data_IF_370636516918
#
_entry.id   IF_370636516918
#
_cell.length_a   1.000
_cell.length_b   1.000
_cell.length_c   1.000
_cell.angle_alpha   90.00
_cell.angle_beta   90.00
_cell.angle_gamma   90.00
#
_symmetry.space_group_name_H-M   'P 1'
#
loop_
_entity.id
_entity.type
_entity.pdbx_description
1 polymer ?
#
# COMPACT_ATOMS: atom_id res chain seq x y z
N UNK A 1 -8.65 -14.56 -5.18
CA UNK A 1 -9.87 -13.97 -6.27
C UNK A 1 -10.72 -13.52 -5.86
N UNK A 2 -11.26 -13.50 -4.71
CA UNK A 2 -12.24 -12.77 -4.06
C UNK A 2 -12.43 -11.05 -3.91
N UNK A 3 -11.07 -10.69 -3.42
CA UNK A 3 -10.89 -9.33 -3.49
C UNK A 3 -11.20 -8.48 -5.51
N UNK A 4 -10.46 -9.62 -6.33
CA UNK A 4 -10.61 -9.20 -7.54
C UNK A 4 -11.67 -9.18 -7.66
N UNK A 5 -12.92 -9.74 -7.76
CA UNK A 5 -14.04 -10.16 -7.67
C UNK A 5 -14.76 -8.60 -7.03
N UNK A 6 -14.29 -8.44 -5.97
CA UNK A 6 -15.33 -7.16 -5.38
C UNK A 6 -14.81 -5.69 -6.12
N UNK A 7 -13.22 -5.38 -6.39
CA UNK A 7 -13.50 -4.62 -7.15
C UNK A 7 -14.18 -4.85 -8.34
N UNK A 8 -13.85 -5.69 -9.39
CA UNK A 8 -14.60 -5.41 -10.54
C UNK A 8 -15.84 -5.30 -10.47
N UNK A 9 -16.86 -5.64 -9.18
CA UNK A 9 -18.00 -5.19 -8.57
C UNK A 9 -17.90 -3.37 -8.82
N UNK A 10 -17.12 -3.10 -8.14
CA UNK A 10 -16.97 -1.88 -7.91
C UNK A 10 -18.31 -1.17 -6.65
N UNK A 11 -18.93 -1.78 -6.17
CA UNK A 11 -19.84 -1.49 -5.45
C UNK A 11 -19.63 -1.22 -3.95
N UNK A 12 -19.35 0.21 -3.96
CA UNK A 12 -19.25 1.11 -2.55
C UNK A 12 -19.80 0.36 -1.55
N UNK A 13 -21.30 0.06 -1.60
CA UNK A 13 -22.18 -0.20 -0.44
C UNK A 13 -21.57 -0.87 0.38
N UNK A 14 -20.42 -2.21 -0.04
CA UNK A 14 -20.11 -3.05 0.97
C UNK A 14 -18.83 -2.51 1.87
N UNK A 15 -18.76 -0.94 1.77
CA UNK A 15 -17.61 -0.35 2.64
C UNK A 15 -17.75 -0.52 4.03
N UNK A 16 -19.32 -0.08 4.47
CA UNK A 16 -19.52 -0.47 5.78
C UNK A 16 -19.22 -2.02 6.43
N UNK A 17 -19.62 -2.87 5.67
CA UNK A 17 -19.45 -3.77 5.73
C UNK A 17 -17.54 -4.39 6.25
N UNK A 18 -17.41 -3.95 5.20
CA UNK A 18 -16.00 -4.25 5.35
C UNK A 18 -14.89 -3.71 6.00
N UNK A 19 -15.14 -2.35 6.76
CA UNK A 19 -14.62 -1.84 7.94
C UNK A 19 -15.17 -2.50 9.05
N UNK A 20 -16.09 -3.05 8.87
CA UNK A 20 -16.44 -4.06 10.44
C UNK A 20 -15.49 -5.35 10.38
N UNK A 21 -15.09 -5.87 9.12
CA UNK A 21 -14.40 -7.00 8.85
C UNK A 21 -13.28 -6.99 9.12
N UNK A 22 -12.59 -5.89 8.84
CA UNK A 22 -11.08 -5.49 8.91
C UNK A 22 -10.74 -5.62 10.84
N UNK A 23 -11.71 -5.66 11.38
CA UNK A 23 -11.39 -5.99 12.91
C UNK A 23 -12.04 -7.57 13.16
N UNK A 24 -12.11 -8.61 12.13
CA UNK A 24 -12.77 -9.75 11.96
C UNK A 24 -11.78 -10.38 13.43
N UNK A 25 -12.09 -11.68 14.30
CA UNK A 25 -11.42 -12.09 14.63
C UNK A 25 -10.34 -13.31 14.26
N UNK A 26 -11.20 -13.69 12.46
CA UNK A 26 -10.41 -14.36 12.30
C UNK A 26 -9.63 -13.82 10.86
N UNK A 27 -7.87 -13.71 11.22
CA UNK A 27 -7.07 -12.55 10.56
C UNK A 27 -7.23 -13.18 8.68
N UNK A 28 -7.90 -14.06 8.45
CA UNK A 28 -7.67 -14.51 6.69
C UNK A 28 -8.73 -13.51 6.54
N UNK A 29 -10.10 -13.56 6.64
CA UNK A 29 -10.97 -12.29 7.05
C UNK A 29 -10.76 -11.06 7.22
N UNK A 30 -9.72 -10.59 8.19
CA UNK A 30 -9.33 -9.04 8.28
C UNK A 30 -8.35 -9.04 6.96
N UNK A 31 -7.30 -10.04 6.61
CA UNK A 31 -6.53 -9.71 5.54
C UNK A 31 -7.16 -9.53 4.25
N UNK A 32 -8.42 -10.51 3.88
CA UNK A 32 -9.18 -9.76 3.00
C UNK A 32 -9.80 -8.41 2.78
N UNK A 33 -10.62 -8.02 3.92
CA UNK A 33 -11.20 -6.69 4.15
C UNK A 33 -10.55 -5.48 4.31
N UNK A 34 -9.09 -5.63 4.89
CA UNK A 34 -8.04 -4.82 4.27
C UNK A 34 -8.31 -4.47 2.83
N UNK A 35 -7.92 -5.53 2.31
CA UNK A 35 -7.31 -5.41 1.24
C UNK A 35 -8.47 -4.65 -0.01
N UNK A 36 -9.47 -5.24 0.38
CA UNK A 36 -10.80 -4.99 -0.20
C UNK A 36 -10.94 -3.09 -0.40
N UNK A 37 -10.77 -2.74 0.99
CA UNK A 37 -11.05 -1.58 1.80
C UNK A 37 -10.17 -0.76 1.03
N UNK A 38 -8.61 -0.98 0.58
CA UNK A 38 -8.25 -0.67 -0.56
C UNK A 38 -8.46 -0.08 -1.89
N UNK A 39 -8.71 -1.52 -2.42
CA UNK A 39 -9.90 -1.46 -3.64
C UNK A 39 -10.71 -0.44 -3.94
N UNK A 40 -11.65 -0.63 -3.40
CA UNK A 40 -13.05 -0.27 -3.61
C UNK A 40 -13.42 1.09 -3.27
N UNK A 41 -12.69 1.16 -1.72
CA UNK A 41 -12.51 3.02 -1.37
C UNK A 41 -11.85 3.91 -2.08
N UNK A 42 -10.31 3.49 -2.02
CA UNK A 42 -9.45 3.81 -2.69
C UNK A 42 -8.78 5.34 -1.59
N UNK A 43 -9.11 6.44 -2.52
CA UNK A 43 -8.03 7.53 -1.33
C UNK A 43 -9.22 7.65 -0.36
N UNK A 44 -10.27 7.64 0.03
CA UNK A 44 -11.11 7.81 1.05
C UNK A 44 -10.68 6.42 2.40
N UNK A 45 -9.95 5.48 2.27
CA UNK A 45 -9.65 4.83 3.20
C UNK A 45 -8.04 5.33 3.81
N UNK A 46 -7.45 5.91 3.05
CA UNK A 46 -6.22 6.22 3.53
C UNK A 46 -5.53 6.47 5.11
N UNK A 47 -6.28 7.26 5.26
CA UNK A 47 -6.48 7.66 6.72
C UNK A 47 -6.93 6.23 7.40
N UNK A 48 -7.42 5.50 7.83
CA UNK A 48 -7.98 4.44 7.92
C UNK A 48 -7.27 3.23 8.03
N UNK A 49 -6.60 2.98 6.84
CA UNK A 49 -5.41 2.41 6.55
C UNK A 49 -4.11 2.44 6.80
N UNK A 50 -4.12 3.75 6.64
CA UNK A 50 -2.61 4.17 7.55
C UNK A 50 -2.27 4.00 9.49
N UNK A 51 -3.72 4.14 9.79
CA UNK A 51 -4.22 4.48 11.25
C UNK A 51 -3.46 2.66 11.85
N UNK A 52 -4.39 1.46 10.75
CA UNK A 52 -4.19 0.16 10.78
C UNK A 52 -2.49 -0.81 10.80
N UNK A 53 -1.65 0.14 9.55
CA UNK A 53 -0.43 -0.34 9.34
C UNK A 53 0.24 0.48 10.75
N UNK A 54 -0.13 1.48 11.24
CA UNK A 54 0.79 2.00 12.05
C UNK A 54 0.41 1.06 13.99
N UNK A 55 -0.61 0.86 13.98
CA UNK A 55 -1.03 -0.03 15.08
C UNK A 55 -0.68 -1.07 15.17
N UNK A 56 -0.55 -2.18 14.17
CA UNK A 56 -0.80 -2.97 13.99
C UNK A 56 0.66 -3.83 14.73
N UNK A 57 0.56 -4.64 15.41
CA UNK A 57 1.71 -5.28 16.17
C UNK A 57 1.76 -6.31 15.58
N UNK A 58 1.06 -7.09 14.80
CA UNK A 58 1.64 -8.62 13.58
C UNK A 58 1.91 -7.59 12.26
N UNK A 59 3.09 -8.24 11.91
CA UNK A 59 4.04 -7.73 10.74
C UNK A 59 3.26 -8.19 9.36
N UNK A 60 2.08 -9.35 9.10
CA UNK A 60 1.52 -9.63 8.42
C UNK A 60 0.72 -8.49 8.00
N UNK A 61 -0.22 -8.58 9.17
CA UNK A 61 -1.19 -7.14 9.34
C UNK A 61 -1.23 -6.14 8.80
N UNK A 62 0.13 -5.65 9.07
CA UNK A 62 1.26 -4.27 8.86
C UNK A 62 1.25 -4.26 7.51
N UNK A 63 1.80 -5.16 6.70
CA UNK A 63 1.86 -5.76 5.23
C UNK A 63 1.09 -5.56 4.58
N UNK A 64 -0.27 -6.23 5.18
CA UNK A 64 -1.90 -6.14 4.51
C UNK A 64 -2.03 -4.51 4.39
N UNK A 65 -2.05 -3.80 5.31
CA UNK A 65 -2.57 -2.47 5.17
C UNK A 65 -1.53 -1.79 4.38
N UNK A 66 -0.51 -1.91 4.40
CA UNK A 66 0.55 -1.17 3.06
C UNK A 66 -0.06 -1.80 1.99
N UNK A 67 -0.14 -2.97 1.57
CA UNK A 67 -0.33 -2.92 0.49
C UNK A 67 -1.83 -2.45 0.19
N UNK A 68 -2.61 -2.41 1.12
CA UNK A 68 -3.92 -1.80 0.53
C UNK A 68 -3.76 -0.31 0.44
N UNK A 69 -3.11 0.31 0.79
CA UNK A 69 -2.53 1.62 0.81
C UNK A 69 -2.13 2.02 -0.80
N UNK A 70 -1.44 1.16 -1.40
CA UNK A 70 -0.79 0.97 -2.72
C UNK A 70 -2.13 0.74 -3.68
N UNK A 71 -3.16 -0.31 -3.34
CA UNK A 71 -4.05 -0.69 -3.65
C UNK A 71 -4.98 0.72 -3.82
N UNK A 72 -5.38 2.18 -3.18
CA UNK A 72 -5.90 2.90 -3.33
C UNK A 72 -5.75 3.48 -4.54
N UNK A 73 -4.60 3.18 -5.28
CA UNK A 73 -4.07 3.84 -6.53
C UNK A 73 -3.78 5.17 -6.51
N UNK A 74 -3.46 5.69 -5.50
CA UNK A 74 -4.16 7.17 -5.17
C UNK A 74 -2.53 8.11 -4.74
N UNK A 75 -1.90 9.13 -5.77
CA UNK A 75 -0.74 10.11 -5.09
C UNK A 75 -0.43 10.31 -3.83
N UNK A 76 -1.98 10.74 -3.07
CA UNK A 76 -1.51 10.99 -1.97
C UNK A 76 -1.32 9.87 -1.00
N UNK A 77 -1.29 8.27 -1.47
CA UNK A 77 -0.60 7.57 -0.67
C UNK A 77 0.85 7.32 -0.45
N UNK A 78 1.20 7.81 -1.77
CA UNK A 78 3.04 7.48 -1.97
C UNK A 78 3.63 8.50 -0.50
N UNK A 79 2.61 10.06 -0.16
CA UNK A 79 3.74 10.01 0.65
C UNK A 79 3.53 9.73 2.11
N UNK A 80 2.35 8.57 2.34
CA UNK A 80 2.12 8.06 3.63
C UNK A 80 2.66 6.49 3.34
N UNK A 81 3.19 5.81 2.39
CA UNK A 81 3.86 5.01 2.05
C UNK A 81 5.20 5.35 2.39
N UNK A 82 6.40 6.38 1.81
CA UNK A 82 7.37 6.62 2.23
C UNK A 82 7.47 7.17 3.79
N UNK A 83 6.39 6.96 4.62
CA UNK A 83 6.44 7.43 5.84
C UNK A 83 6.53 6.15 6.97
N UNK A 84 6.03 4.94 6.10
CA UNK A 84 5.87 3.67 6.47
C UNK A 84 7.36 2.79 5.92
N UNK A 85 8.56 3.54 5.19
CA UNK A 85 9.21 2.75 5.25
C UNK A 85 10.20 2.47 6.42
N UNK A 86 10.42 2.92 7.29
CA UNK A 86 11.05 3.13 8.99
C UNK A 86 10.34 1.83 9.55
N UNK A 87 8.95 1.09 9.06
CA UNK A 87 8.27 1.01 10.21
C UNK A 87 8.45 -0.89 9.70
N UNK A 88 9.31 -1.05 8.02
CA UNK A 88 9.06 -2.57 8.06
C UNK A 88 10.23 -3.10 8.61
N UNK A 89 10.61 -3.77 9.32
CA UNK A 89 11.71 -4.11 9.82
C UNK A 89 12.99 -4.81 8.60
N UNK A 90 14.02 -4.40 8.43
CA UNK A 90 15.19 -4.66 8.28
C UNK A 90 15.29 -6.05 7.03
N UNK A 91 15.49 -5.02 5.89
CA UNK A 91 16.32 -5.97 5.02
C UNK A 91 15.39 -6.35 3.69
N UNK A 92 14.48 -6.09 3.13
CA UNK A 92 13.94 -6.35 2.22
C UNK A 92 13.73 -4.85 1.70
N UNK A 93 13.08 -4.45 0.17
CA UNK A 93 12.08 -3.38 0.02
C UNK A 93 10.89 -4.27 0.20
N UNK A 94 10.82 -2.96 1.30
CA UNK A 94 9.38 -3.16 1.96
C UNK A 94 8.29 -3.07 1.20
N UNK A 95 6.94 -3.65 1.40
CA UNK A 95 5.90 -3.14 0.78
C UNK A 95 5.67 -1.61 0.42
N UNK A 96 5.90 -0.87 1.68
CA UNK A 96 6.04 0.46 0.76
C UNK A 96 6.96 0.98 0.15
N UNK A 97 7.77 0.67 0.05
CA UNK A 97 8.44 0.91 -1.35
C UNK A 97 8.29 -0.02 -2.93
N UNK A 98 7.38 -0.81 -2.69
CA UNK A 98 7.58 -1.47 -4.02
C UNK A 98 6.50 -0.65 -4.46
N UNK A 99 5.61 -0.33 -3.49
CA UNK A 99 4.34 -0.28 -3.76
C UNK A 99 4.54 1.90 -4.34
N UNK A 100 5.40 2.45 -3.85
CA UNK A 100 6.15 3.35 -4.17
C UNK A 100 6.33 3.84 -5.58
N UNK A 101 6.94 2.79 -5.64
CA UNK A 101 8.13 2.35 -6.90
C UNK A 101 6.79 1.97 -7.83
N UNK A 102 6.01 0.92 -7.80
CA UNK A 102 4.24 1.17 -8.43
C UNK A 102 3.95 1.82 -8.85
N UNK A 103 3.54 3.40 -7.81
CA UNK A 103 2.75 4.04 -7.88
C UNK A 103 3.16 5.23 -9.03
N UNK A 104 4.52 5.09 -8.43
CA UNK A 104 5.12 6.71 -9.45
C UNK A 104 6.01 6.28 -10.54
N UNK A 105 6.52 4.77 -10.86
CA UNK A 105 7.23 4.21 -11.61
C UNK A 105 8.95 4.63 -11.50
N UNK A 106 8.88 5.26 -10.48
CA UNK A 106 10.38 5.48 -10.01
C UNK A 106 11.09 4.32 -8.88
N UNK A 107 12.41 4.07 -9.32
CA UNK A 107 12.91 2.68 -8.67
C UNK A 107 13.98 2.91 -8.19
N UNK A 108 14.17 3.76 -6.81
CA UNK A 108 15.87 3.77 -6.16
C UNK A 108 16.23 2.51 -6.59
N UNK A 109 17.78 2.53 -6.76
CA UNK A 109 18.41 1.11 -6.67
C UNK A 109 18.82 0.24 -5.50
N UNK A 110 19.03 -0.50 -5.61
CA UNK A 110 19.11 -1.40 -4.18
C UNK A 110 20.92 -1.11 -4.04
N UNK A 111 20.88 0.14 -3.07
CA UNK A 111 22.05 0.21 -2.75
C UNK A 111 22.40 -1.26 -1.29
N UNK A 112 23.86 -1.24 -1.61
CA UNK A 112 24.17 -3.02 -0.74
C UNK A 112 24.47 -2.47 1.05
N UNK A 113 24.09 -0.95 1.19
CA UNK A 113 24.21 -0.56 2.62
C UNK A 113 23.58 0.27 2.97
N UNK A 114 22.01 1.36 2.50
CA UNK A 114 20.96 2.12 2.56
C UNK A 114 20.00 1.71 4.25
N UNK A 115 19.95 2.37 4.64
CA UNK A 115 19.31 1.94 6.11
C UNK A 115 17.96 2.26 5.57
N UNK A 116 16.80 2.02 6.17
CA UNK A 116 15.66 2.34 5.69
C UNK A 116 15.27 4.19 5.69
N UNK A 117 16.03 4.61 7.15
CA UNK A 117 16.23 6.04 6.98
C UNK A 117 16.16 6.59 6.05
N UNK A 118 17.47 6.30 5.09
CA UNK A 118 18.28 6.64 4.24
C UNK A 118 17.30 6.66 3.15
N UNK A 119 16.24 5.59 2.46
CA UNK A 119 15.54 4.89 1.77
C UNK A 119 14.50 6.06 2.09
N UNK A 120 13.74 6.53 3.21
CA UNK A 120 12.80 7.13 3.27
C UNK A 120 13.13 8.80 2.80
N UNK A 121 14.58 9.26 3.24
CA UNK A 121 14.68 10.77 2.91
C UNK A 121 15.05 10.99 1.47
N UNK A 122 15.52 9.68 0.72
CA UNK A 122 15.74 9.92 -0.62
C UNK A 122 14.48 9.86 -1.44
N UNK A 123 13.08 9.14 -0.87
CA UNK A 123 11.88 9.36 -1.19
C UNK A 123 11.19 10.80 -1.42
N UNK A 124 11.31 10.80 -0.35
CA UNK A 124 11.39 12.33 0.50
C UNK A 124 11.66 13.40 -0.41
N UNK A 125 12.85 13.16 -0.77
CA UNK A 125 13.50 14.41 -1.42
C UNK A 125 12.94 14.78 -3.02
N UNK A 126 12.80 13.37 -3.82
CA UNK A 126 12.60 12.50 -5.19
C UNK A 126 10.76 13.35 -5.15
N UNK A 127 10.01 12.95 -4.40
CA UNK A 127 8.65 13.00 -4.14
C UNK A 127 8.00 14.29 -4.25
N UNK A 128 9.00 15.53 -3.81
CA UNK A 128 9.42 16.47 -3.45
C UNK A 128 9.47 17.85 -4.68
N UNK A 129 9.97 17.21 -5.57
CA UNK A 129 10.79 17.74 -6.84
C UNK A 129 9.57 17.34 -7.80
N UNK A 130 9.05 15.78 -7.68
CA UNK A 130 7.96 15.32 -9.04
C UNK A 130 7.09 15.13 -8.66
N UNK A 131 6.33 14.93 -7.66
CA UNK A 131 4.33 15.28 -7.30
C UNK A 131 4.12 16.17 -8.68
N UNK A 132 4.30 16.89 -9.32
CA UNK A 132 3.62 17.99 -9.89
C UNK A 132 3.30 17.39 -11.02
N UNK A 133 4.22 16.20 -11.37
CA UNK A 133 4.30 15.60 -13.05
C UNK A 133 3.53 13.97 -12.82
N UNK A 134 3.40 13.73 -11.68
CA UNK A 134 3.13 11.92 -11.38
C UNK A 134 2.10 11.73 -11.26
N UNK A 135 1.71 10.26 -12.31
CA UNK A 135 0.44 9.53 -12.55
C UNK A 135 0.68 8.76 -11.47
N UNK A 136 -0.56 8.45 -10.89
CA UNK A 136 -0.88 7.21 -9.74
C UNK A 136 -1.14 5.65 -11.09
N UNK A 137 -0.12 5.07 -11.14
CA UNK A 137 -0.61 3.49 -11.35
C UNK A 137 -1.78 2.60 -10.45
N UNK A 138 -2.70 1.92 -11.10
CA UNK A 138 -3.46 1.08 -10.05
C UNK A 138 -2.82 -0.38 -10.13
N UNK A 139 -2.96 -1.11 -9.41
CA UNK A 139 -2.41 -2.12 -8.83
C UNK A 139 -2.55 -3.72 -10.10
N UNK A 140 -3.45 -3.43 -10.73
CA UNK A 140 -4.23 -3.52 -12.06
C UNK A 140 -3.50 -3.11 -13.49
N UNK A 141 -3.45 -2.33 -13.74
CA UNK A 141 -2.41 -1.79 -15.01
C UNK A 141 -1.00 -2.40 -15.76
N UNK A 142 -1.16 -3.05 -16.77
CA UNK A 142 -0.67 -4.21 -16.89
C UNK A 142 1.19 -3.57 -17.40
N UNK A 143 1.56 -2.66 -16.43
CA UNK A 143 3.29 -2.29 -16.94
C UNK A 143 4.11 -2.27 -15.68
N UNK A 144 4.46 -3.63 -14.87
CA UNK A 144 5.29 -3.22 -14.16
C UNK A 144 5.76 -4.79 -13.76
N UNK A 145 7.18 -5.09 -13.00
CA UNK A 145 7.31 -6.67 -12.94
C UNK A 145 5.66 -7.21 -12.15
N UNK A 146 5.98 -8.42 -12.58
CA UNK A 146 4.77 -9.46 -11.92
C UNK A 146 5.01 -9.83 -10.96
N UNK A 147 4.83 -9.43 -9.87
CA UNK A 147 4.61 -9.65 -8.49
C UNK A 147 4.79 -10.98 -8.40
N UNK A 148 5.19 -12.24 -7.90
CA UNK A 148 5.60 -13.84 -8.22
C UNK A 148 4.68 -14.42 -7.12
N UNK A 149 3.69 -13.60 -6.52
CA UNK A 149 2.68 -14.42 -5.64
C UNK A 149 1.19 -14.58 -5.62
N UNK A 150 1.10 -14.77 -6.76
CA UNK A 150 -0.40 -15.50 -7.13
C UNK A 150 -0.27 -16.90 -7.31
#
# INVERSE_FOLDING_TARGET
MAIRALADMGDRSYLPLLERLSDDANPDVRTQAILALGLLGGESELTRLTALARRSTSMDERQTAIQAIGYTASLKAVPVLISLITMAGSGQPSASVNWSTSLTRHSLPPAKQRTSLQYQAEWEDWWGHNKAGAHAYGPFDCTGPSFPWL
#
